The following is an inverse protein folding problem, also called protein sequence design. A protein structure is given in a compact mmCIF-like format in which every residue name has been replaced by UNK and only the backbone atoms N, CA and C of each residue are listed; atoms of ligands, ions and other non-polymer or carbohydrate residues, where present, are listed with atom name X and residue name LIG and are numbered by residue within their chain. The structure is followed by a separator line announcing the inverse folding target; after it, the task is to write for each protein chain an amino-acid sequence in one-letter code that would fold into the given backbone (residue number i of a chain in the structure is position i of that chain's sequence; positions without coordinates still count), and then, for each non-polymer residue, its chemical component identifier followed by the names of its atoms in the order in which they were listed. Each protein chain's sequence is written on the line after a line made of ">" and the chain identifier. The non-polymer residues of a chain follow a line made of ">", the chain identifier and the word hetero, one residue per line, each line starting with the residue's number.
data_IF_647056648545
#
_entry.id   IF_647056648545
#
_cell.length_a   1.000
_cell.length_b   1.000
_cell.length_c   1.000
_cell.angle_alpha   90.00
_cell.angle_beta   90.00
_cell.angle_gamma   90.00
#
_symmetry.space_group_name_H-M   'P 1'
#
loop_
_entity.id
_entity.type
_entity.pdbx_description
1 polymer ?
#
# COMPACT_ATOMS: atom_id res chain seq x y z
N UNK A 1 16.78 15.30 -6.82
CA UNK A 1 15.10 14.93 -5.51
C UNK A 1 14.15 14.87 -6.17
N UNK A 2 13.63 14.07 -5.69
CA UNK A 2 11.94 13.54 -6.19
C UNK A 2 11.31 14.62 -5.61
N UNK A 3 10.31 14.88 -6.97
CA UNK A 3 9.18 15.51 -6.27
C UNK A 3 7.92 14.71 -5.86
N UNK A 4 6.79 14.95 -5.66
CA UNK A 4 5.60 14.21 -5.14
C UNK A 4 5.26 13.69 -6.16
N UNK A 5 4.81 13.70 -7.01
CA UNK A 5 4.61 13.04 -8.44
C UNK A 5 5.52 11.69 -8.78
N UNK A 6 6.56 11.72 -8.36
CA UNK A 6 7.41 10.58 -8.33
C UNK A 6 7.34 9.53 -7.16
N UNK A 7 7.23 10.11 -5.94
CA UNK A 7 7.16 9.91 -4.83
C UNK A 7 5.59 9.11 -5.30
N UNK A 8 4.50 9.83 -5.49
CA UNK A 8 3.41 9.00 -5.86
C UNK A 8 3.39 8.04 -6.87
N UNK A 9 4.21 7.88 -7.88
CA UNK A 9 3.85 6.62 -8.66
C UNK A 9 4.82 5.72 -7.91
N UNK A 10 5.81 6.14 -7.24
CA UNK A 10 6.75 4.58 -6.91
C UNK A 10 5.94 4.17 -5.88
N UNK A 11 5.69 4.58 -4.91
CA UNK A 11 4.73 4.58 -3.84
C UNK A 11 3.61 3.89 -4.22
N UNK A 12 2.72 4.21 -5.12
CA UNK A 12 1.83 3.22 -5.57
C UNK A 12 2.19 2.24 -6.48
N UNK A 13 3.35 2.22 -7.30
CA UNK A 13 3.94 0.80 -7.95
C UNK A 13 3.95 -0.34 -6.56
N UNK A 14 4.74 0.30 -5.84
CA UNK A 14 5.10 -0.57 -4.80
C UNK A 14 3.92 -0.88 -3.89
N UNK A 15 2.73 -0.58 -4.06
CA UNK A 15 1.45 -0.99 -3.09
C UNK A 15 0.75 -1.71 -4.40
N UNK A 16 0.95 -1.56 -4.92
CA UNK A 16 0.17 -2.52 -6.63
C UNK A 16 1.22 -3.65 -6.67
N UNK A 17 2.06 -3.38 -6.83
CA UNK A 17 3.11 -5.41 -5.98
C UNK A 17 2.68 -5.79 -4.66
N UNK A 18 2.26 -5.29 -3.77
CA UNK A 18 2.08 -6.04 -2.44
C UNK A 18 0.62 -6.63 -2.69
N UNK A 19 -0.72 -5.94 -3.36
CA UNK A 19 -1.63 -6.38 -3.67
C UNK A 19 -1.68 -7.73 -4.38
N UNK A 20 -0.18 -7.60 -5.57
CA UNK A 20 -0.50 -8.41 -5.94
C UNK A 20 0.12 -9.92 -5.44
N UNK A 21 0.89 -9.39 -4.47
CA UNK A 21 1.81 -10.42 -3.35
C UNK A 21 0.67 -11.28 -2.64
N UNK A 22 -0.52 -10.49 -2.13
CA UNK A 22 -1.39 -10.75 -1.39
C UNK A 22 -2.07 -11.77 -2.17
N UNK A 23 -2.45 -11.49 -3.18
CA UNK A 23 -3.60 -12.20 -4.16
C UNK A 23 -3.05 -13.58 -4.39
N UNK A 24 -2.03 -13.57 -4.86
CA UNK A 24 -0.68 -15.16 -4.92
C UNK A 24 -0.80 -15.67 -3.71
N UNK A 25 -0.77 -15.21 -2.34
CA UNK A 25 -0.38 -16.00 -0.77
C UNK A 25 -2.05 -16.46 -0.47
N UNK A 26 -3.08 -15.25 -0.99
CA UNK A 26 -4.46 -16.25 -0.69
C UNK A 26 -4.89 -17.22 -1.42
N UNK A 27 -4.06 -17.06 -2.74
CA UNK A 27 -4.44 -18.62 -3.46
C UNK A 27 -3.84 -19.53 -3.15
N UNK A 28 -2.21 -19.28 -2.66
CA UNK A 28 -1.41 -20.62 -2.11
C UNK A 28 -2.56 -20.89 -0.89
N UNK A 29 -2.79 -20.26 0.04
CA UNK A 29 -2.96 -20.33 1.18
C UNK A 29 -4.44 -21.38 1.51
N UNK A 30 -5.20 -20.64 0.03
CA UNK A 30 -6.27 -21.53 0.21
C UNK A 30 -6.42 -22.62 -0.46
N UNK A 31 -5.15 -23.23 -1.19
CA UNK A 31 -5.14 -24.57 -1.90
C UNK A 31 -4.96 -25.59 -0.60
N UNK A 32 -3.84 -24.56 -0.17
CA UNK A 32 -3.51 -25.44 1.47
C UNK A 32 -4.11 -25.82 2.32
N UNK A 33 -5.18 -25.25 2.07
CA UNK A 33 -6.43 -25.77 3.04
C UNK A 33 -5.98 -24.56 4.63
N UNK A 34 -5.87 -23.78 4.32
CA UNK A 34 -5.85 -22.66 5.77
C UNK A 34 -6.90 -22.83 6.15
N UNK A 35 -6.88 -21.78 7.15
CA UNK A 35 -8.26 -21.46 8.02
C UNK A 35 -8.79 -20.27 7.41
N UNK A 36 -9.86 -20.12 7.40
CA UNK A 36 -10.98 -18.97 6.88
C UNK A 36 -10.28 -17.63 7.83
N UNK A 37 -10.03 -18.04 8.76
CA UNK A 37 -9.76 -16.89 9.80
C UNK A 37 -8.36 -16.31 9.11
N UNK A 38 -7.44 -16.58 8.43
CA UNK A 38 -6.11 -16.61 8.11
C UNK A 38 -6.64 -15.96 6.82
N UNK A 39 -7.10 -16.49 5.88
CA UNK A 39 -7.49 -16.08 4.63
C UNK A 39 -8.31 -14.74 4.67
N UNK A 40 -9.55 -14.72 5.86
CA UNK A 40 -9.72 -13.50 6.26
C UNK A 40 -9.03 -12.49 6.51
N UNK A 41 -7.84 -12.57 7.37
CA UNK A 41 -6.92 -11.22 7.34
C UNK A 41 -5.93 -10.87 6.26
N UNK A 42 -5.95 -12.42 5.45
CA UNK A 42 -4.99 -11.70 4.46
C UNK A 42 -5.95 -11.02 2.96
N UNK A 43 -7.22 -11.05 3.46
CA UNK A 43 -8.26 -10.53 2.54
C UNK A 43 -8.17 -8.94 2.83
N UNK A 44 -8.13 -9.07 4.17
CA UNK A 44 -8.01 -7.30 4.49
C UNK A 44 -6.95 -6.56 4.20
N UNK A 45 -5.96 -7.84 4.26
CA UNK A 45 -4.44 -6.53 4.15
C UNK A 45 -4.55 -6.63 2.58
N UNK A 46 -4.87 -7.51 1.55
CA UNK A 46 -5.06 -7.10 0.39
C UNK A 46 -5.55 -6.17 -0.13
N UNK A 47 -7.30 -5.68 0.71
CA UNK A 47 -8.35 -5.00 0.80
C UNK A 47 -7.67 -3.53 0.71
N UNK A 48 -7.22 -3.38 2.18
CA UNK A 48 -6.70 -2.24 2.85
C UNK A 48 -5.30 -1.82 1.84
N UNK A 49 -4.41 -2.25 1.32
CA UNK A 49 -3.45 -2.02 0.56
C UNK A 49 -3.80 -1.21 -1.30
N UNK A 50 -4.88 -2.42 -1.22
CA UNK A 50 -5.61 -1.84 -2.73
C UNK A 50 -6.07 -0.34 -2.66
N UNK A 51 -6.37 0.18 -1.38
CA UNK A 51 -7.45 1.34 -1.26
C UNK A 51 -6.11 2.67 -1.36
N UNK A 52 -5.19 2.07 -0.48
CA UNK A 52 -4.14 2.86 -0.47
C UNK A 52 -3.64 3.42 -1.27
N UNK A 53 -3.47 2.38 -2.11
CA UNK A 53 -3.14 2.35 -3.68
C UNK A 53 -3.37 3.43 -4.33
N UNK A 54 -4.60 3.52 -4.53
CA UNK A 54 -6.05 4.36 -4.83
C UNK A 54 -5.78 5.22 -4.51
N UNK A 55 -5.62 5.66 -3.24
CA UNK A 55 -5.58 7.05 -2.39
C UNK A 55 -3.79 7.66 -2.70
N UNK A 56 -3.13 6.75 -2.97
CA UNK A 56 -1.67 7.16 -3.37
C UNK A 56 -2.25 8.06 -4.59
N UNK A 57 -2.58 7.38 -5.46
CA UNK A 57 -2.56 7.66 -7.18
C UNK A 57 -3.64 8.63 -7.43
N UNK A 58 -4.66 9.00 -6.59
CA UNK A 58 -5.20 10.13 -6.48
C UNK A 58 -4.50 11.39 -6.00
N UNK A 59 -3.77 11.39 -5.48
CA UNK A 59 -3.05 12.40 -4.79
C UNK A 59 -3.62 12.82 -3.28
N UNK A 60 -4.49 11.98 -2.89
CA UNK A 60 -5.04 12.53 -1.30
C UNK A 60 -3.92 12.31 -0.46
N UNK A 61 -2.65 11.79 -0.70
CA UNK A 61 -1.88 10.87 0.84
C UNK A 61 -0.54 11.59 -0.06
N UNK A 62 -0.73 12.91 -0.65
CA UNK A 62 0.50 14.07 -1.21
C UNK A 62 1.12 14.57 0.35
N UNK A 63 0.30 14.80 0.75
CA UNK A 63 1.00 15.55 1.83
C UNK A 63 1.60 14.55 3.23
N UNK A 64 1.27 13.13 2.78
CA UNK A 64 2.78 12.05 3.55
C UNK A 64 3.80 12.07 2.67
N UNK A 65 3.41 12.14 1.12
CA UNK A 65 4.69 11.95 0.77
C UNK A 65 5.59 13.18 0.17
N UNK A 66 5.49 14.12 1.04
CA UNK A 66 5.93 15.68 0.82
C UNK A 66 7.49 15.40 1.42
N UNK A 67 8.30 16.11 1.07
CA UNK A 67 9.48 16.55 1.82
C UNK A 67 9.28 16.60 3.16
N UNK A 68 10.51 15.21 3.55
CA UNK A 68 9.98 15.64 4.79
C UNK A 68 10.83 16.88 5.72
N UNK A 69 11.47 17.60 5.23
CA UNK A 69 11.69 18.45 5.88
C UNK A 69 11.56 19.48 6.38
N UNK A 70 9.50 19.31 5.19
CA UNK A 70 9.19 20.24 6.12
C UNK A 70 7.91 19.58 7.41
N UNK A 71 8.14 18.16 7.25
CA UNK A 71 7.63 17.65 8.29
C UNK A 71 8.13 18.08 9.60
N UNK A 72 9.49 17.80 9.53
CA UNK A 72 10.51 17.74 10.43
C UNK A 72 10.37 19.56 11.31
N UNK A 73 10.55 20.52 10.37
CA UNK A 73 10.38 21.80 11.06
C UNK A 73 8.96 21.39 11.78
N UNK A 74 7.87 20.97 11.26
CA UNK A 74 6.68 21.52 11.82
C UNK A 74 7.13 20.43 13.20
N UNK A 75 7.82 19.86 13.36
CA UNK A 75 7.54 18.67 14.46
C UNK A 75 8.51 19.50 15.63
N UNK A 76 8.88 20.27 15.26
CA UNK A 76 9.94 21.05 15.92
C UNK A 76 9.25 21.79 16.92
#
# INVERSE_FOLDING_TARGET
>A
MMNVEERRRLVEMFLRRCVTYCDASIERKSKRGEDEETLTKWQAYRDFTEYAAEEVASGDLDTWLEDETQTSDSGS
#
